data_IF_792227657367
#
_entry.id   IF_792227657367
#
_cell.length_a   1.000
_cell.length_b   1.000
_cell.length_c   1.000
_cell.angle_alpha   90.00
_cell.angle_beta   90.00
_cell.angle_gamma   90.00
#
_symmetry.space_group_name_H-M   'P 1'
#
loop_
_entity.id
_entity.type
_entity.pdbx_description
1 polymer ?
#
# COMPACT_ATOMS: atom_id res chain seq x y z
N UNK A 1 8.53 17.63 -13.31
CA UNK A 1 7.09 16.66 -12.41
C UNK A 1 7.45 16.95 -11.17
N UNK A 2 6.39 17.20 -10.31
CA UNK A 2 6.60 17.11 -8.90
C UNK A 2 5.50 15.96 -8.48
N UNK A 3 6.30 14.85 -7.92
CA UNK A 3 5.91 13.42 -7.24
C UNK A 3 5.53 14.15 -5.89
N UNK A 4 4.24 13.00 -5.79
CA UNK A 4 3.82 13.19 -4.36
C UNK A 4 4.98 12.36 -3.35
N UNK A 5 4.66 12.89 -1.98
CA UNK A 5 5.98 12.09 -1.31
C UNK A 5 5.98 10.80 -0.75
N UNK A 6 4.52 10.16 -0.96
CA UNK A 6 4.93 8.72 -1.20
C UNK A 6 5.48 8.21 -2.21
N UNK A 7 5.79 8.77 -3.67
CA UNK A 7 6.04 8.79 -5.12
C UNK A 7 7.45 9.03 -5.10
N UNK A 8 8.02 9.92 -4.26
CA UNK A 8 9.17 10.25 -4.52
C UNK A 8 10.02 9.15 -3.48
N UNK A 9 9.26 8.56 -2.42
CA UNK A 9 10.16 7.33 -1.20
C UNK A 9 9.82 5.99 -2.02
N UNK A 10 8.92 5.98 -2.86
CA UNK A 10 8.71 4.52 -4.23
C UNK A 10 10.14 4.93 -4.94
N UNK A 11 10.59 5.85 -5.16
CA UNK A 11 11.58 6.32 -6.47
C UNK A 11 12.57 6.73 -6.02
N UNK A 12 13.18 6.98 -4.03
CA UNK A 12 14.82 7.10 -4.20
C UNK A 12 15.37 5.77 -4.31
N UNK A 13 15.03 4.65 -4.05
CA UNK A 13 15.39 3.65 -4.33
C UNK A 13 15.34 2.49 -4.94
N UNK A 14 14.74 3.22 -6.40
CA UNK A 14 14.35 2.09 -7.11
C UNK A 14 15.74 0.86 -7.97
N UNK A 15 15.45 -0.08 -7.86
CA UNK A 15 13.97 -1.10 -8.08
C UNK A 15 13.30 -1.54 -6.34
N UNK A 16 14.19 -1.82 -5.62
CA UNK A 16 13.82 -2.24 -4.44
C UNK A 16 12.66 -1.72 -3.30
N UNK A 17 12.59 -0.54 -3.19
CA UNK A 17 11.27 -0.16 -2.45
C UNK A 17 9.67 -0.46 -3.52
N UNK A 18 9.61 -0.03 -4.53
CA UNK A 18 8.83 -0.38 -5.10
C UNK A 18 8.77 -2.25 -5.46
N UNK A 19 9.03 -2.50 -5.39
CA UNK A 19 9.20 -4.67 -5.39
C UNK A 19 8.37 -4.38 -3.68
N UNK A 20 9.04 -4.32 -2.89
CA UNK A 20 8.88 -4.39 -1.29
C UNK A 20 7.77 -3.51 -0.92
N UNK A 21 7.30 -2.64 -1.22
CA UNK A 21 5.95 -1.63 -0.66
C UNK A 21 5.03 -1.48 -2.04
N UNK A 22 5.27 -3.00 -3.15
CA UNK A 22 3.82 -2.42 -3.59
C UNK A 22 3.89 -4.13 -4.54
N UNK A 23 4.96 -4.51 -5.40
CA UNK A 23 4.58 -5.70 -5.99
C UNK A 23 4.63 -6.89 -5.06
N UNK A 24 5.45 -7.32 -4.11
CA UNK A 24 5.29 -8.04 -3.19
C UNK A 24 3.71 -8.07 -2.60
N UNK A 25 3.25 -7.40 -1.82
CA UNK A 25 2.00 -7.07 -1.58
C UNK A 25 0.95 -7.60 -2.53
N UNK A 26 0.92 -6.84 -3.38
CA UNK A 26 -0.02 -6.80 -4.61
C UNK A 26 0.11 -8.35 -5.27
N UNK A 27 0.99 -8.93 -5.81
CA UNK A 27 1.18 -10.68 -5.72
C UNK A 27 0.60 -11.38 -5.16
N UNK A 28 0.74 -10.97 -3.69
CA UNK A 28 0.16 -12.05 -2.79
C UNK A 28 -1.26 -11.50 -2.62
N UNK A 29 -1.50 -10.54 -2.44
CA UNK A 29 -3.23 -10.18 -2.47
C UNK A 29 -3.51 -10.90 -3.75
N UNK A 30 -3.37 -11.06 -5.05
CA UNK A 30 -4.05 -11.71 -6.37
C UNK A 30 -3.32 -12.89 -6.07
N UNK A 31 -3.09 -13.52 -5.36
CA UNK A 31 -2.80 -14.76 -5.14
C UNK A 31 -3.82 -15.35 -4.27
N UNK A 32 -3.92 -14.45 -3.26
CA UNK A 32 -5.35 -15.09 -2.28
C UNK A 32 -6.85 -14.69 -3.14
N UNK A 33 -6.83 -13.79 -4.10
CA UNK A 33 -7.99 -13.51 -4.50
C UNK A 33 -8.48 -14.66 -5.53
N UNK A 34 -7.27 -14.80 -6.29
CA UNK A 34 -7.14 -16.12 -7.18
C UNK A 34 -7.78 -17.14 -6.58
N UNK A 35 -6.94 -17.58 -5.72
CA UNK A 35 -7.00 -19.44 -4.64
C UNK A 35 -9.16 -19.43 -4.09
N UNK A 36 -8.91 -17.92 -3.45
CA UNK A 36 -10.10 -17.41 -2.47
C UNK A 36 -11.72 -17.72 -3.71
N UNK A 37 -11.00 -17.14 -4.86
CA UNK A 37 -12.43 -17.40 -6.37
C UNK A 37 -12.92 -18.95 -6.33
N UNK A 38 -11.38 -19.88 -6.49
CA UNK A 38 -11.26 -21.02 -6.62
C UNK A 38 -12.31 -22.25 -5.88
N UNK A 39 -11.85 -21.26 -4.62
CA UNK A 39 -12.24 -22.33 -3.39
C UNK A 39 -13.66 -21.73 -3.11
N UNK A 40 -14.71 -21.04 -3.51
CA UNK A 40 -15.68 -20.63 -4.02
C UNK A 40 -16.38 -21.35 -4.96
N UNK A 41 -16.27 -21.65 -5.90
CA UNK A 41 -16.49 -22.13 -7.09
C UNK A 41 -16.78 -24.03 -6.68
N UNK A 42 -15.38 -24.05 -5.80
CA UNK A 42 -15.04 -25.51 -5.69
C UNK A 42 -14.60 -25.92 -4.54
N UNK A 43 -15.09 -26.13 -3.05
CA UNK A 43 -14.74 -26.01 -1.67
C UNK A 43 -13.99 -27.55 -1.09
N UNK A 44 -14.57 -28.16 -2.44
CA UNK A 44 -13.98 -29.56 -1.56
C UNK A 44 -13.03 -30.26 -2.43
N UNK A 45 -12.57 -29.08 -3.95
CA UNK A 45 -11.42 -29.93 -4.47
C UNK A 45 -10.48 -29.93 -4.43
N UNK A 46 -9.47 -28.83 -3.64
CA UNK A 46 -7.82 -29.25 -3.53
C UNK A 46 -7.88 -28.61 -1.90
N UNK A 47 -7.31 -29.66 -1.15
CA UNK A 47 -6.64 -28.78 -0.42
C UNK A 47 -4.77 -28.68 -0.40
N UNK A 48 -4.31 -28.76 -1.43
CA UNK A 48 -3.07 -27.85 -1.81
C UNK A 48 -3.39 -26.05 -1.91
N UNK A 49 -4.99 -25.78 -2.88
CA UNK A 49 -5.44 -24.24 -2.96
C UNK A 49 -5.35 -24.15 -1.90
N UNK A 50 -6.24 -24.37 -0.61
CA UNK A 50 -6.24 -24.19 0.70
C UNK A 50 -4.86 -24.02 1.04
N UNK A 51 -4.15 -24.45 1.69
CA UNK A 51 -2.84 -24.75 2.09
C UNK A 51 -2.16 -23.11 1.30
N UNK A 52 -2.21 -22.94 0.13
CA UNK A 52 -1.09 -21.53 -0.75
C UNK A 52 -1.98 -20.93 -0.49
N UNK A 53 -2.99 -20.43 -0.83
CA UNK A 53 -3.80 -19.57 -0.11
C UNK A 53 -3.51 -19.19 2.07
N UNK A 54 -3.89 -19.95 2.24
CA UNK A 54 -3.91 -19.83 3.59
C UNK A 54 -2.01 -19.28 3.76
N UNK A 55 -1.25 -19.98 3.42
CA UNK A 55 0.20 -19.32 3.68
C UNK A 55 0.38 -18.03 2.33
N UNK A 56 -0.22 -17.68 1.82
CA UNK A 56 0.19 -16.50 0.56
C UNK A 56 -0.56 -14.99 1.42
N UNK A 57 -1.81 -15.94 2.26
CA UNK A 57 -2.37 -14.72 3.30
C UNK A 57 -1.24 -14.56 4.41
N UNK A 58 -0.77 -15.36 5.28
CA UNK A 58 0.02 -15.09 6.33
C UNK A 58 1.66 -14.21 6.01
N UNK A 59 1.78 -14.76 4.96
CA UNK A 59 3.44 -14.06 4.60
C UNK A 59 2.62 -12.51 4.01
N UNK A 60 1.15 -12.44 3.12
CA UNK A 60 0.93 -10.89 3.00
C UNK A 60 0.67 -10.25 4.06
N UNK A 61 0.19 -10.55 5.26
CA UNK A 61 0.26 -9.69 6.14
C UNK A 61 1.64 -9.51 7.16
N UNK A 62 2.61 -10.34 7.30
CA UNK A 62 3.73 -10.21 7.79
C UNK A 62 4.06 -9.17 7.04
N UNK A 63 4.21 -9.51 5.42
CA UNK A 63 5.11 -8.33 4.74
C UNK A 63 4.66 -7.11 5.48
N UNK A 64 2.80 -6.50 5.40
CA UNK A 64 2.24 -5.45 5.78
C UNK A 64 2.65 -5.13 7.28
N UNK A 65 2.78 -5.93 8.33
CA UNK A 65 3.31 -5.51 9.31
C UNK A 65 4.54 -4.81 9.09
N UNK A 66 5.92 -5.19 8.58
CA UNK A 66 6.99 -4.96 8.43
C UNK A 66 7.23 -3.82 7.72
N UNK A 67 5.67 -3.53 6.83
CA UNK A 67 5.87 -2.09 5.50
C UNK A 67 5.25 -1.06 6.88
N UNK A 68 4.45 -1.75 7.33
CA UNK A 68 3.96 -0.33 8.56
C UNK A 68 4.58 0.13 9.56
N UNK A 69 5.06 -0.90 10.14
CA UNK A 69 6.56 -1.21 10.99
C UNK A 69 7.66 0.34 10.98
N UNK A 70 8.19 -0.15 9.30
CA UNK A 70 8.69 0.91 8.73
C UNK A 70 8.25 2.26 8.30
N UNK A 71 7.24 2.30 8.23
CA UNK A 71 6.60 3.82 7.31
C UNK A 71 5.99 5.03 8.29
N UNK A 72 5.49 3.91 9.12
CA UNK A 72 4.95 4.62 10.20
C UNK A 72 5.88 5.80 11.18
N UNK A 73 7.11 5.55 11.58
CA UNK A 73 8.63 6.22 11.70
C UNK A 73 9.08 6.86 11.13
N UNK A 74 9.42 6.10 10.27
CA UNK A 74 10.48 6.41 9.20
C UNK A 74 9.47 7.87 7.62
N UNK A 75 8.31 7.71 7.67
CA UNK A 75 7.77 8.47 6.74
C UNK A 75 6.36 9.61 6.99
N UNK A 76 5.89 8.96 8.07
CA UNK A 76 4.24 9.42 8.44
C UNK A 76 4.46 10.17 9.96
N UNK A 77 5.27 9.92 10.80
CA UNK A 77 5.98 10.51 11.76
C UNK A 77 6.51 11.92 11.15
N UNK A 78 7.78 11.85 10.70
CA UNK A 78 8.28 13.07 10.27
C UNK A 78 7.90 14.29 8.93
N UNK A 79 7.09 13.48 8.40
CA UNK A 79 5.90 14.56 7.30
C UNK A 79 4.92 15.16 8.80
N UNK A 80 4.49 14.51 8.95
CA UNK A 80 3.27 15.08 10.38
C UNK A 80 3.97 16.23 11.19
N UNK A 81 5.32 15.65 11.64
CA UNK A 81 5.90 16.55 12.44
C UNK A 81 6.62 18.25 11.55
N UNK A 82 7.32 17.76 10.61
CA UNK A 82 7.91 19.01 9.56
C UNK A 82 6.51 19.92 9.00
N UNK A 83 5.20 19.28 9.02
CA UNK A 83 3.81 20.01 8.47
C UNK A 83 4.11 20.16 6.74
N UNK A 84 5.33 18.83 6.39
CA UNK A 84 5.62 19.38 4.91
C UNK A 84 4.60 18.20 3.50
N UNK A 85 3.03 18.22 4.64
CA UNK A 85 1.86 17.51 3.97
C UNK A 85 1.54 18.86 2.56
N UNK A 86 2.35 18.28 1.71
CA UNK A 86 1.91 18.88 0.42
C UNK A 86 0.72 19.27 -0.10
N UNK A 87 -0.28 18.41 -0.16
CA UNK A 87 -1.76 18.80 0.17
C UNK A 87 -2.69 17.94 0.69
N UNK A 88 -4.12 17.89 1.03
CA UNK A 88 -5.01 17.00 0.98
C UNK A 88 -4.96 15.72 0.73
N UNK A 89 -4.45 15.73 -0.75
CA UNK A 89 -4.36 14.43 -0.90
C UNK A 89 -3.38 13.06 -0.54
N UNK A 90 -2.01 13.82 -0.52
CA UNK A 90 -1.11 13.30 0.26
C UNK A 90 -1.68 12.56 2.02
N UNK A 91 -2.22 12.97 2.41
CA UNK A 91 -2.86 12.41 3.46
C UNK A 91 -3.78 11.40 3.02
N UNK A 92 -4.60 11.52 2.01
CA UNK A 92 -5.48 10.42 1.48
C UNK A 92 -4.84 9.59 1.39
N UNK A 93 -3.64 9.29 0.38
CA UNK A 93 -3.14 8.60 0.12
C UNK A 93 -2.07 7.92 1.20
N UNK A 94 -1.60 8.30 1.73
CA UNK A 94 -0.99 8.07 3.10
C UNK A 94 -2.08 7.00 4.35
N UNK A 95 -3.23 7.82 4.02
CA UNK A 95 -3.78 7.14 5.54
C UNK A 95 -4.63 6.23 4.54
N UNK A 96 -4.92 6.12 3.30
CA UNK A 96 -5.70 4.81 2.58
C UNK A 96 -4.72 3.61 2.35
N UNK A 97 -3.41 4.14 2.39
CA UNK A 97 -2.50 2.73 2.54
C UNK A 97 -2.18 2.10 3.71
N UNK A 98 -2.19 2.83 5.16
CA UNK A 98 -2.12 2.48 5.86
C UNK A 98 -3.51 1.60 6.54
N UNK A 99 -4.62 2.25 6.38
CA UNK A 99 -5.50 1.76 6.32
C UNK A 99 -6.22 0.32 5.61
N UNK A 100 -5.34 0.32 4.25
CA UNK A 100 -5.54 -1.08 3.76
C UNK A 100 -4.92 -2.36 4.79
N UNK A 101 -3.71 -1.93 5.10
CA UNK A 101 -2.84 -2.76 6.10
C UNK A 101 -3.58 -3.38 7.47
N UNK A 102 -4.64 -2.88 7.58
CA UNK A 102 -5.63 -3.04 9.40
C UNK A 102 -6.26 -4.78 8.09
N UNK A 103 -7.03 -4.15 7.35
CA UNK A 103 -7.46 -5.58 7.07
C UNK A 103 -6.64 -6.77 5.81
N UNK A 104 -5.67 -6.40 5.30
CA UNK A 104 -4.59 -7.47 5.36
C UNK A 104 -3.61 -8.56 6.45
N UNK A 105 -3.38 -7.44 7.47
CA UNK A 105 -3.31 -8.10 9.19
C UNK A 105 -4.85 -8.69 9.56
N UNK A 106 -5.59 -8.51 9.94
CA UNK A 106 -6.76 -9.47 10.05
C UNK A 106 -6.90 -10.88 9.09
N UNK A 107 -6.76 -10.47 7.83
CA UNK A 107 -6.54 -11.19 6.83
C UNK A 107 -5.64 -12.54 7.24
N UNK A 108 -4.49 -11.98 7.85
CA UNK A 108 -3.41 -12.84 8.35
C UNK A 108 -3.75 -13.64 9.61
N UNK A 109 -4.28 -12.66 10.40
CA UNK A 109 -4.29 -13.22 11.56
C UNK A 109 -5.33 -14.26 11.60
N UNK A 110 -6.37 -14.03 10.89
CA UNK A 110 -7.76 -15.07 10.66
C UNK A 110 -7.42 -16.15 9.83
N UNK A 111 -6.26 -15.92 8.73
CA UNK A 111 -5.43 -17.54 8.14
C UNK A 111 -4.02 -18.21 9.53
N UNK A 112 -4.13 -17.41 10.69
CA UNK A 112 -3.65 -18.19 11.84
C UNK A 112 -4.12 -18.82 12.67
N UNK A 113 -5.74 -19.13 12.36
CA UNK A 113 -6.65 -18.87 13.50
C UNK A 113 -6.29 -18.85 14.72
N UNK A 114 -6.02 -17.47 14.75
CA UNK A 114 -5.83 -16.36 16.08
C UNK A 114 -7.38 -15.84 15.99
N UNK A 115 -7.94 -15.11 14.62
CA UNK A 115 -9.73 -15.04 14.53
C UNK A 115 -10.74 -16.19 14.36
N UNK A 116 -11.93 -15.90 15.21
CA UNK A 116 -12.97 -16.58 14.38
C UNK A 116 -12.50 -18.00 14.43
N UNK A 117 -11.34 -18.67 15.66
CA UNK A 117 -11.60 -20.06 16.12
C UNK A 117 -12.33 -20.81 16.08
N UNK A 118 -13.67 -20.19 16.54
CA UNK A 118 -14.93 -21.13 16.69
C UNK A 118 -15.89 -21.19 16.24
N UNK A 119 -15.72 -20.22 14.74
CA UNK A 119 -16.72 -19.94 14.11
C UNK A 119 -16.30 -21.23 12.59
N UNK A 120 -17.26 -21.98 12.07
CA UNK A 120 -17.39 -22.63 10.90
C UNK A 120 -16.61 -22.18 9.25
N UNK A 121 -16.03 -22.78 9.17
CA UNK A 121 -15.33 -23.04 7.72
C UNK A 121 -15.89 -21.91 6.80
N UNK A 122 -17.26 -22.15 6.40
CA UNK A 122 -18.24 -20.59 5.78
C UNK A 122 -17.78 -19.80 5.95
N UNK A 123 -18.01 -19.06 7.72
CA UNK A 123 -18.08 -18.03 8.13
C UNK A 123 -16.86 -17.61 8.00
N UNK A 124 -15.49 -18.25 8.10
CA UNK A 124 -14.29 -17.95 8.29
C UNK A 124 -14.05 -17.56 6.50
N UNK A 125 -14.45 -18.19 5.46
CA UNK A 125 -14.54 -17.87 4.13
C UNK A 125 -14.72 -16.65 3.68
N UNK A 126 -15.78 -16.53 4.00
CA UNK A 126 -16.63 -15.31 3.87
C UNK A 126 -16.26 -13.79 4.70
N UNK A 127 -15.37 -14.31 5.62
CA UNK A 127 -14.71 -13.22 6.56
C UNK A 127 -13.31 -12.91 5.77
N UNK A 128 -12.74 -14.07 5.39
CA UNK A 128 -11.24 -14.29 4.72
C UNK A 128 -11.49 -12.76 3.48
N UNK A 129 -12.74 -13.47 2.62
CA UNK A 129 -13.02 -12.73 0.87
C UNK A 129 -13.45 -11.32 1.45
N UNK A 130 -14.10 -10.68 2.27
CA UNK A 130 -14.42 -9.39 2.82
C UNK A 130 -13.36 -8.61 3.38
N UNK A 131 -11.95 -9.33 3.94
CA UNK A 131 -11.09 -8.63 4.54
C UNK A 131 -10.17 -8.10 3.21
N UNK A 132 -10.24 -9.16 2.13
CA UNK A 132 -8.96 -9.20 0.93
C UNK A 132 -9.68 -8.25 0.11
N UNK A 133 -11.09 -8.44 -0.11
CA UNK A 133 -11.78 -7.19 -1.15
C UNK A 133 -11.51 -5.56 -0.30
N UNK A 134 -11.82 -5.65 0.83
CA UNK A 134 -11.77 -4.40 1.60
C UNK A 134 -10.15 -3.58 1.18
N UNK A 135 -9.12 -4.90 1.47
CA UNK A 135 -7.75 -4.31 1.16
C UNK A 135 -7.62 -3.78 -0.36
N UNK A 136 -8.14 -4.72 -1.25
CA UNK A 136 -8.03 -4.40 -2.86
C UNK A 136 -8.39 -3.07 -2.94
N UNK A 137 -9.45 -2.83 -2.04
CA UNK A 137 -10.28 -1.00 -2.59
C UNK A 137 -9.47 0.12 -2.19
N UNK A 138 -8.96 -0.21 -1.00
CA UNK A 138 -8.45 1.12 -0.26
C UNK A 138 -6.72 0.62 -0.63
N UNK A 139 -6.57 -0.30 -1.08
CA UNK A 139 -4.89 -0.33 -1.78
C UNK A 139 -4.93 0.41 -3.30
N UNK A 140 -6.10 0.30 -3.70
CA UNK A 140 -6.44 0.85 -5.41
C UNK A 140 -6.57 2.30 -4.96
N UNK A 141 -7.04 3.25 -4.05
CA UNK A 141 -7.38 4.61 -3.55
C UNK A 141 -5.88 4.88 -3.43
N UNK A 142 -5.07 3.81 -2.13
CA UNK A 142 -4.00 4.72 -1.96
C UNK A 142 -3.08 4.67 -3.70
N UNK A 143 -3.31 3.77 -4.75
CA UNK A 143 -2.04 4.11 -5.76
C UNK A 143 -2.89 5.17 -6.48
N UNK A 144 -3.72 5.43 -6.88
CA UNK A 144 -4.73 6.55 -7.72
C UNK A 144 -3.82 7.72 -6.86
N UNK A 145 -4.61 8.25 -5.47
CA UNK A 145 -4.04 9.40 -5.00
C UNK A 145 -2.53 9.27 -4.86
N UNK A 146 -1.90 8.52 -4.87
CA UNK A 146 -0.39 8.50 -4.64
C UNK A 146 0.27 8.84 -6.00
N UNK A 147 -0.31 8.84 -7.34
CA UNK A 147 -0.11 8.85 -8.13
C UNK A 147 -0.80 10.23 -9.05
N UNK A 148 -1.63 10.77 -8.20
CA UNK A 148 -1.91 11.93 -8.78
C UNK A 148 -1.52 13.02 -8.70
N UNK A 149 -0.90 14.30 -9.39
CA UNK A 149 -0.46 15.35 -9.45
C UNK A 149 -1.12 16.57 -8.44
N UNK A 150 -0.13 16.20 -7.49
CA UNK A 150 -0.64 17.52 -6.21
C UNK A 150 -0.68 18.67 -6.84
N UNK A 151 -0.38 19.17 -7.93
CA UNK A 151 -0.76 20.57 -8.54
C UNK A 151 -1.99 20.39 -8.86
N UNK A 152 -3.13 19.51 -8.92
CA UNK A 152 -4.23 19.80 -9.01
C UNK A 152 -5.17 20.02 -7.84
N UNK A 153 -4.58 19.79 -6.85
CA UNK A 153 -5.11 20.54 -5.51
C UNK A 153 -4.62 21.52 -5.24
N UNK A 154 -4.23 22.41 -5.40
CA UNK A 154 -3.34 23.87 -5.55
C UNK A 154 -2.05 24.04 -4.49
N UNK A 155 -1.06 22.92 -5.04
CA UNK A 155 -0.18 23.22 -4.44
C UNK A 155 0.71 23.84 -5.87
N UNK A 156 1.09 25.09 -5.11
CA UNK A 156 2.14 26.27 -6.13
C UNK A 156 3.56 25.66 -5.40
N UNK A 157 4.54 25.56 -5.86
CA UNK A 157 5.64 25.72 -4.95
C UNK A 157 6.17 26.98 -5.29
N UNK A 158 6.67 27.46 -3.75
CA UNK A 158 7.41 28.31 -3.61
C UNK A 158 8.72 28.90 -4.58
N UNK A 159 8.38 29.67 -5.33
CA UNK A 159 8.94 29.99 -6.24
C UNK A 159 10.74 29.88 -5.93
N UNK A 160 11.42 28.56 -6.75
CA UNK A 160 12.81 28.65 -6.59
C UNK A 160 13.33 29.99 -7.10
N UNK A 161 13.97 31.00 -6.55
CA UNK A 161 14.57 31.97 -6.38
C UNK A 161 15.52 31.96 -7.76
N UNK A 162 15.13 32.09 -9.04
CA UNK A 162 15.66 31.65 -10.27
C UNK A 162 17.22 33.17 -9.89
N UNK A 163 18.28 32.22 -9.88
CA UNK A 163 19.50 33.09 -9.58
C UNK A 163 19.39 33.18 -11.43
N UNK A 164 19.00 34.52 -12.02
CA UNK A 164 19.57 34.30 -13.35
C UNK A 164 21.13 34.93 -13.03
N UNK A 165 21.98 33.38 -13.63
CA UNK A 165 23.26 34.07 -13.72
C UNK A 165 23.55 35.08 -15.09
N UNK A 166 23.40 36.37 -15.05
CA UNK A 166 23.96 37.65 -15.35
C UNK A 166 24.95 36.86 -16.32
N UNK A 167 24.93 37.05 -17.78
CA UNK A 167 25.94 36.64 -18.81
C UNK A 167 27.06 37.89 -19.23
N UNK A 168 27.93 38.18 -18.02
CA UNK A 168 28.95 38.93 -18.52
C UNK A 168 29.49 38.98 -19.63
N UNK A 169 29.22 39.20 -21.02
CA UNK A 169 29.99 39.25 -22.12
C UNK A 169 31.32 39.70 -22.15
N UNK A 170 32.65 39.62 -21.61
CA UNK A 170 33.66 40.52 -21.83
C UNK A 170 34.27 39.86 -23.31
N UNK A 171 34.09 41.01 -24.15
CA UNK A 171 34.28 42.02 -25.56
C UNK A 171 36.28 41.93 -24.77
N UNK A 172 37.19 41.68 -25.09
CA UNK A 172 38.35 42.21 -26.02
C UNK A 172 39.71 41.14 -26.70
#
# INVERSE_FOLDING_TARGET
>A
MYSTHYMDLLMQNSPWNLIIFMAIPVILAETIAITDLFLLRAPNAHPTLSKINRIAGILAGFSFVGIIAYFIPNVVIPLASTGEFRTWIDVVAIGSYILAGIPMILLALLNLKLLLRKAGEDKRSNCAILLLAAFLVLSHIAMIFGMVDPGIAGYSPKAATTIEMHHHHHHH
#
